data_IF_408823890939
#
_entry.id   IF_408823890939
#
_cell.length_a   1.000
_cell.length_b   1.000
_cell.length_c   1.000
_cell.angle_alpha   90.00
_cell.angle_beta   90.00
_cell.angle_gamma   90.00
#
_symmetry.space_group_name_H-M   'P 1'
#
loop_
_entity.id
_entity.type
_entity.pdbx_description
1 polymer ?
#
# COMPACT_ATOMS: atom_id res chain seq x y z
N UNK A 1 -0.58 -15.72 -10.31
CA UNK A 1 -0.70 -14.79 -8.89
C UNK A 1 -1.90 -14.01 -9.16
N UNK A 2 -2.39 -14.37 -8.27
CA UNK A 2 -4.55 -13.53 -8.03
C UNK A 2 -3.64 -12.06 -7.82
N UNK A 3 -4.85 -11.07 -7.98
CA UNK A 3 -4.35 -9.24 -8.31
C UNK A 3 -4.68 -9.15 -7.30
N UNK A 4 -5.34 -9.71 -6.01
CA UNK A 4 -5.49 -9.73 -4.98
C UNK A 4 -4.47 -9.59 -3.97
N UNK A 5 -3.17 -10.86 -4.12
CA UNK A 5 -2.37 -11.25 -3.53
C UNK A 5 -1.39 -9.51 -3.77
N UNK A 6 -1.32 -9.57 -5.25
CA UNK A 6 -0.21 -8.48 -5.80
C UNK A 6 -0.65 -6.79 -4.82
N UNK A 7 -2.01 -7.33 -4.84
CA UNK A 7 -2.47 -6.04 -3.82
C UNK A 7 -1.91 -5.87 -2.97
N UNK A 8 -2.36 -6.61 -2.12
CA UNK A 8 -1.94 -7.26 -0.60
C UNK A 8 -0.29 -6.71 -0.16
N UNK A 9 0.01 -7.07 -1.45
CA UNK A 9 1.93 -6.84 -1.27
C UNK A 9 2.49 -5.50 -1.63
N UNK A 10 1.91 -5.13 -2.37
CA UNK A 10 1.56 -3.60 -2.79
C UNK A 10 1.94 -2.82 -1.29
N UNK A 11 0.35 -3.09 -0.76
CA UNK A 11 -0.01 -2.23 0.38
C UNK A 11 0.94 -2.38 1.87
N UNK A 12 1.38 -3.42 1.95
CA UNK A 12 2.71 -3.49 3.03
C UNK A 12 3.75 -2.90 2.96
N UNK A 13 4.36 -2.97 1.30
CA UNK A 13 5.54 -2.35 0.90
C UNK A 13 5.12 -0.80 0.81
N UNK A 14 4.34 -0.11 0.67
CA UNK A 14 3.53 1.11 1.08
C UNK A 14 3.66 1.24 2.77
N UNK A 15 3.33 0.40 3.65
CA UNK A 15 3.13 0.36 5.75
C UNK A 15 4.60 0.47 5.26
N UNK A 16 5.19 0.35 4.94
CA UNK A 16 6.70 -0.51 5.60
C UNK A 16 7.55 0.89 4.77
N UNK A 17 7.34 1.60 3.79
CA UNK A 17 7.68 2.73 3.47
C UNK A 17 7.45 3.65 3.89
N UNK A 18 5.62 3.94 5.08
CA UNK A 18 5.36 4.93 5.57
C UNK A 18 6.39 4.92 6.80
N UNK A 19 6.33 3.68 7.85
CA UNK A 19 7.40 3.41 8.60
C UNK A 19 8.24 3.84 8.84
N UNK A 20 9.04 4.11 7.37
CA UNK A 20 10.48 4.01 7.42
C UNK A 20 10.54 5.62 6.94
N UNK A 21 9.57 6.11 6.71
CA UNK A 21 9.90 7.61 6.39
C UNK A 21 9.43 8.25 7.79
N UNK A 22 8.43 7.85 8.46
CA UNK A 22 8.36 8.01 10.10
C UNK A 22 9.56 7.94 11.16
N UNK A 23 10.18 6.79 10.90
CA UNK A 23 11.68 6.63 11.65
C UNK A 23 13.12 7.44 11.00
N UNK A 24 12.42 8.08 9.84
CA UNK A 24 13.75 8.43 9.09
C UNK A 24 14.59 10.03 9.82
N UNK A 25 15.95 10.48 9.67
CA UNK A 25 16.28 11.14 10.29
C UNK A 25 16.04 12.48 8.80
N UNK A 26 15.81 13.83 9.54
CA UNK A 26 15.60 14.73 8.53
C UNK A 26 16.46 14.96 7.42
N UNK A 27 17.85 14.65 7.15
CA UNK A 27 18.73 15.14 6.29
C UNK A 27 18.24 13.70 5.21
N UNK A 28 17.98 12.53 5.58
CA UNK A 28 17.59 11.43 4.27
C UNK A 28 15.95 11.27 3.77
N UNK A 29 14.78 12.32 4.64
CA UNK A 29 13.13 12.69 4.18
C UNK A 29 12.92 12.60 3.05
N UNK A 30 13.74 13.25 2.12
CA UNK A 30 13.32 13.16 0.76
C UNK A 30 13.38 12.04 -0.40
N UNK A 31 14.68 11.39 -0.15
CA UNK A 31 14.87 9.77 -0.31
C UNK A 31 13.56 8.85 0.33
N UNK A 32 13.17 9.19 1.38
CA UNK A 32 12.02 8.30 1.89
C UNK A 32 10.46 8.63 1.29
N UNK A 33 10.54 9.59 1.03
CA UNK A 33 9.22 10.64 0.45
C UNK A 33 9.12 10.03 -0.94
N UNK A 34 10.58 9.82 -1.91
CA UNK A 34 10.21 9.14 -2.92
C UNK A 34 9.94 7.91 -3.01
N UNK A 35 10.03 7.08 -2.07
CA UNK A 35 10.46 5.56 -1.69
C UNK A 35 8.40 5.30 -1.67
N UNK A 36 8.08 6.29 -0.58
CA UNK A 36 6.68 6.78 -0.04
C UNK A 36 5.78 6.55 -1.40
N UNK A 37 5.64 7.14 -2.57
CA UNK A 37 5.36 7.85 -3.38
C UNK A 37 5.07 6.89 -4.52
N UNK A 38 6.25 6.00 -4.65
CA UNK A 38 6.60 4.90 -5.65
C UNK A 38 6.09 3.97 -5.37
N UNK A 39 6.03 3.61 -3.79
CA UNK A 39 4.82 2.16 -3.09
C UNK A 39 3.56 2.96 -3.53
N UNK A 40 3.07 3.74 -3.31
CA UNK A 40 1.94 4.43 -3.68
C UNK A 40 1.20 4.29 -4.90
N UNK A 41 2.44 4.64 -5.57
CA UNK A 41 2.21 4.10 -7.45
C UNK A 41 1.66 2.91 -7.73
N UNK A 42 2.78 2.08 -7.50
CA UNK A 42 2.43 0.59 -7.67
C UNK A 42 0.88 0.40 -6.67
N UNK A 43 0.66 0.35 -5.73
CA UNK A 43 -0.99 0.11 -5.55
C UNK A 43 -2.36 0.99 -6.58
N UNK A 44 -1.58 1.67 -6.90
CA UNK A 44 -2.81 2.34 -7.91
C UNK A 44 -2.67 1.73 -9.18
N UNK A 45 -1.64 1.25 -9.80
CA UNK A 45 -1.40 0.62 -11.16
C UNK A 45 -2.04 -0.76 -10.75
N UNK A 46 -1.85 -1.60 -9.78
CA UNK A 46 -2.45 -2.97 -9.52
C UNK A 46 -4.04 -2.86 -9.93
N UNK A 47 -4.68 -1.36 -8.91
CA UNK A 47 -6.24 -1.23 -8.88
C UNK A 47 -6.44 -0.95 -10.47
N UNK A 48 -5.89 -0.42 -11.01
CA UNK A 48 -6.22 0.36 -12.64
C UNK A 48 -5.64 -1.09 -13.73
N UNK A 49 -4.92 -2.06 -13.76
CA UNK A 49 -4.44 -3.13 -14.07
C UNK A 49 -6.30 -4.18 -14.09
N UNK A 50 -6.09 -3.99 -12.38
CA UNK A 50 -7.65 -5.16 -11.91
C UNK A 50 -8.73 -4.52 -12.28
N UNK A 51 -8.87 -3.59 -12.53
CA UNK A 51 -10.14 -2.72 -13.39
C UNK A 51 -10.08 -3.09 -14.69
N UNK A 52 -9.06 -2.37 -15.33
CA UNK A 52 -9.10 -3.28 -17.14
C UNK A 52 -9.42 -4.44 -17.52
N UNK A 53 -9.00 -5.18 -16.84
CA UNK A 53 -9.21 -6.81 -16.47
C UNK A 53 -10.76 -7.41 -16.19
N UNK A 54 -11.59 -6.42 -15.46
CA UNK A 54 -12.91 -6.70 -15.40
C UNK A 54 -13.87 -5.74 -16.15
N UNK A 55 -12.92 -4.80 -17.14
CA UNK A 55 -13.86 -4.25 -18.17
C UNK A 55 -14.64 -3.00 -17.60
N UNK A 56 -14.50 -2.40 -16.24
CA UNK A 56 -14.40 -1.29 -15.21
C UNK A 56 -13.90 0.09 -16.05
N UNK A 57 -13.79 0.14 -17.23
CA UNK A 57 -12.47 0.68 -17.53
C UNK A 57 -13.17 2.41 -18.24
N UNK A 58 -14.38 2.77 -17.93
CA UNK A 58 -14.37 3.98 -18.29
C UNK A 58 -15.41 4.60 -17.40
N UNK A 59 -15.56 5.40 -16.36
CA UNK A 59 -16.34 6.39 -15.75
C UNK A 59 -16.19 5.76 -14.18
N UNK A 60 -16.80 7.50 -13.19
CA UNK A 60 -16.88 6.86 -11.55
C UNK A 60 -15.66 6.50 -11.12
N UNK A 61 -15.06 7.82 -10.59
CA UNK A 61 -14.46 7.77 -9.78
C UNK A 61 -15.02 7.05 -8.15
N UNK A 62 -14.61 5.72 -8.18
CA UNK A 62 -14.56 4.64 -7.18
C UNK A 62 -13.21 4.60 -6.22
N UNK A 63 -13.69 4.98 -5.22
CA UNK A 63 -12.58 5.61 -4.31
C UNK A 63 -12.23 4.43 -3.51
N UNK A 64 -10.36 5.01 -3.47
CA UNK A 64 -9.50 4.49 -2.24
C UNK A 64 -8.46 5.92 -1.49
N UNK A 65 -9.41 6.26 -0.97
CA UNK A 65 -8.26 6.78 0.06
C UNK A 65 -9.24 6.92 1.71
N UNK A 66 -9.26 5.82 2.48
CA UNK A 66 -9.10 6.45 4.08
C UNK A 66 -8.39 5.43 4.61
N UNK A 67 -6.88 5.94 4.23
CA UNK A 67 -5.85 5.07 4.53
C UNK A 67 -5.41 3.64 3.79
N UNK A 68 -6.24 3.62 3.06
CA UNK A 68 -6.38 1.94 2.16
C UNK A 68 -7.22 1.60 2.79
N UNK A 69 -8.02 2.28 3.49
CA UNK A 69 -9.49 1.85 4.54
C UNK A 69 -8.95 0.88 5.27
N UNK A 70 -8.38 1.43 6.08
CA UNK A 70 -8.03 0.46 7.31
C UNK A 70 -7.23 -0.50 7.40
N UNK A 71 -5.82 -0.06 6.17
CA UNK A 71 -5.24 -1.59 5.69
C UNK A 71 -5.86 -2.39 5.94
N UNK A 72 -7.26 -2.78 5.28
CA UNK A 72 -8.15 -4.05 4.85
C UNK A 72 -8.48 -4.72 6.27
N UNK A 73 -8.15 -4.34 7.48
CA UNK A 73 -9.17 -4.64 8.61
C UNK A 73 -8.09 -6.22 9.65
N UNK A 74 -7.10 -6.13 10.52
CA UNK A 74 -6.18 -7.29 10.96
C UNK A 74 -7.35 -7.42 12.58
N UNK A 75 -7.07 -8.95 13.27
CA UNK A 75 -6.61 -8.74 14.62
C UNK A 75 -5.00 -8.99 14.17
N UNK A 76 -4.10 -8.42 15.22
CA UNK A 76 -3.01 -8.47 15.48
C UNK A 76 -2.57 -9.27 17.27
N UNK A 77 -1.89 -10.40 17.05
CA UNK A 77 -1.41 -10.76 18.04
C UNK A 77 -0.70 -11.81 18.39
N UNK A 78 0.70 -11.73 18.10
CA UNK A 78 1.42 -13.10 18.96
C UNK A 78 2.58 -13.58 17.81
N UNK A 79 3.46 -12.55 17.68
CA UNK A 79 5.02 -13.24 17.75
C UNK A 79 6.06 -12.63 18.88
N UNK A 80 5.65 -12.50 20.21
CA UNK A 80 5.97 -12.39 21.30
C UNK A 80 6.40 -13.46 21.67
N UNK A 81 7.83 -13.84 20.68
CA UNK A 81 8.41 -15.46 21.29
C UNK A 81 9.05 -15.50 22.73
N UNK A 82 7.99 -15.66 23.86
CA UNK A 82 8.04 -15.75 25.42
C UNK A 82 9.49 -16.86 25.28
N UNK A 83 10.89 -15.94 25.25
CA UNK A 83 11.98 -17.08 26.68
C UNK A 83 12.37 -16.04 27.37
#
# INVERSE_FOLDING_TARGET
MEYKEALRQAIREWQNAEAAFLQSDPEYCDYHIYQLHAAEEKVRLILRQARAAFGLSSGIESSLPFRWQRALQEPQTGDTGAV
#
